data_IF_326243979240
#
_entry.id   IF_326243979240
#
_cell.length_a   1.000
_cell.length_b   1.000
_cell.length_c   1.000
_cell.angle_alpha   90.00
_cell.angle_beta   90.00
_cell.angle_gamma   90.00
#
_symmetry.space_group_name_H-M   'P 1'
#
loop_
_entity.id
_entity.type
_entity.pdbx_description
1 polymer ?
#
# COMPACT_ATOMS: atom_id res chain seq x y z
N UNK A 1 8.53 -2.89 -28.02
CA UNK A 1 7.94 -1.63 -27.62
C UNK A 1 7.12 -2.49 -26.81
N UNK A 2 7.39 -2.54 -25.78
CA UNK A 2 6.10 -2.93 -24.75
C UNK A 2 5.67 -1.67 -24.09
N UNK A 3 4.20 -1.17 -24.93
CA UNK A 3 3.47 0.44 -24.60
C UNK A 3 3.11 0.26 -22.97
N UNK A 4 4.36 1.33 -22.31
CA UNK A 4 3.89 1.21 -20.71
C UNK A 4 2.16 1.85 -20.95
N UNK A 5 1.27 1.74 -20.14
CA UNK A 5 0.13 2.34 -19.80
C UNK A 5 0.55 3.34 -19.53
N UNK A 6 -0.68 4.51 -20.04
CA UNK A 6 -0.13 5.90 -20.09
C UNK A 6 -1.07 5.93 -18.30
N UNK A 7 -0.44 6.91 -17.19
CA UNK A 7 -0.34 6.88 -16.05
C UNK A 7 -1.61 8.07 -15.66
N UNK A 8 -2.69 7.31 -15.25
CA UNK A 8 -3.59 8.18 -14.56
C UNK A 8 -2.79 8.59 -13.40
N UNK A 9 -2.64 10.50 -12.96
CA UNK A 9 -1.48 10.68 -11.74
C UNK A 9 -2.58 11.41 -11.00
N UNK A 10 -2.96 11.22 -10.25
CA UNK A 10 -3.61 12.14 -8.79
C UNK A 10 -2.33 12.89 -7.84
N UNK A 11 -2.91 13.94 -7.50
CA UNK A 11 -1.82 14.79 -6.89
C UNK A 11 -3.11 15.08 -5.02
N UNK A 12 -2.42 13.88 -4.57
CA UNK A 12 -3.47 13.78 -3.33
C UNK A 12 -3.02 14.68 -2.17
N UNK A 13 -3.89 14.98 -1.05
CA UNK A 13 -3.54 16.19 -0.16
C UNK A 13 -2.98 17.51 -0.06
N UNK A 14 -2.82 18.24 0.60
CA UNK A 14 -2.31 19.31 0.68
C UNK A 14 -0.72 19.40 0.37
N UNK A 15 -0.35 18.77 0.38
CA UNK A 15 1.38 18.03 -0.39
C UNK A 15 1.70 17.60 -1.57
N UNK A 16 0.50 17.58 -2.35
CA UNK A 16 0.17 17.37 -4.03
C UNK A 16 0.73 15.99 -3.96
N UNK A 17 0.78 15.05 -3.06
CA UNK A 17 2.11 14.05 -3.09
C UNK A 17 1.04 12.87 -4.61
N UNK A 18 2.52 12.65 -5.46
CA UNK A 18 1.65 12.14 -6.72
C UNK A 18 1.47 10.49 -6.60
N UNK A 19 0.42 9.97 -6.47
CA UNK A 19 -0.51 8.61 -6.64
C UNK A 19 -0.13 8.19 -8.24
N UNK A 20 0.15 7.34 -8.92
CA UNK A 20 0.55 6.81 -10.29
C UNK A 20 -0.81 5.85 -9.84
N UNK A 21 -1.77 5.60 -11.11
CA UNK A 21 -2.61 4.83 -11.28
C UNK A 21 -2.46 3.95 -12.46
N UNK A 22 -2.12 2.83 -12.56
CA UNK A 22 -1.73 1.70 -14.24
C UNK A 22 -2.84 0.87 -13.77
N UNK A 23 -3.79 1.07 -15.23
CA UNK A 23 -4.96 0.39 -15.35
C UNK A 23 -4.16 -0.93 -16.34
N UNK A 24 -4.58 -1.97 -16.24
CA UNK A 24 -4.05 -3.42 -17.16
C UNK A 24 -2.59 -3.27 -16.96
N UNK A 25 -1.82 -3.20 -15.93
CA UNK A 25 -0.96 -3.17 -15.76
C UNK A 25 -0.05 -4.31 -15.91
N UNK A 26 -0.29 -5.43 -15.72
CA UNK A 26 0.51 -6.95 -15.88
C UNK A 26 0.40 -7.87 -16.86
N UNK A 27 0.41 -8.37 -18.10
CA UNK A 27 -0.64 -9.38 -19.37
C UNK A 27 -0.63 -10.44 -18.64
N UNK A 28 -0.53 -11.26 -17.27
CA UNK A 28 -0.84 -12.09 -17.07
C UNK A 28 -1.56 -12.29 -16.09
N UNK A 29 -2.41 -11.25 -15.20
CA UNK A 29 -2.79 -11.26 -14.01
C UNK A 29 -3.22 -12.02 -13.10
N UNK A 30 -4.31 -13.21 -13.76
CA UNK A 30 -4.68 -14.54 -13.52
C UNK A 30 -3.28 -15.30 -13.12
N UNK A 31 -2.56 -15.47 -13.76
CA UNK A 31 -1.56 -16.29 -13.57
C UNK A 31 -0.55 -15.82 -12.54
N UNK A 32 -0.42 -15.00 -12.05
CA UNK A 32 -0.35 -14.33 -10.63
C UNK A 32 -0.82 -14.73 -9.75
N UNK A 33 -2.26 -14.97 -9.55
CA UNK A 33 -3.47 -15.31 -8.49
C UNK A 33 -3.24 -16.48 -8.39
N UNK A 34 -3.22 -17.85 -9.55
CA UNK A 34 -2.50 -18.43 -9.61
C UNK A 34 -1.37 -19.29 -8.98
N UNK A 35 -0.34 -18.64 -9.57
CA UNK A 35 0.83 -18.85 -8.45
C UNK A 35 0.62 -18.94 -7.00
N UNK A 36 0.27 -17.35 -6.79
CA UNK A 36 -0.22 -16.90 -5.17
C UNK A 36 -1.21 -18.07 -4.42
N UNK A 37 -1.86 -18.87 -5.25
CA UNK A 37 -2.57 -19.99 -4.64
C UNK A 37 -2.08 -21.59 -4.67
N UNK A 38 -0.54 -21.25 -5.37
CA UNK A 38 0.22 -22.78 -4.96
C UNK A 38 1.04 -22.38 -3.85
N UNK A 39 1.06 -21.34 -3.56
CA UNK A 39 1.98 -20.97 -2.74
C UNK A 39 1.81 -21.02 -1.38
N UNK A 40 2.60 -21.70 -0.22
CA UNK A 40 1.91 -21.46 0.95
C UNK A 40 2.67 -19.80 1.61
N UNK A 41 1.51 -19.20 1.84
CA UNK A 41 1.53 -17.90 2.19
C UNK A 41 1.79 -17.99 4.08
N UNK A 42 1.84 -17.03 4.80
CA UNK A 42 2.35 -17.11 6.06
C UNK A 42 2.70 -15.65 6.70
N UNK A 43 2.51 -15.15 7.65
CA UNK A 43 2.38 -14.05 8.67
C UNK A 43 3.71 -13.24 8.33
N UNK A 44 4.08 -12.43 8.27
CA UNK A 44 5.74 -11.61 8.10
C UNK A 44 5.18 -10.83 8.81
N UNK A 45 6.20 -10.50 10.53
CA UNK A 45 5.82 -9.95 11.01
C UNK A 45 4.35 -9.34 11.79
N UNK A 46 4.44 -8.46 12.06
CA UNK A 46 3.17 -8.27 13.09
C UNK A 46 2.43 -6.93 12.14
N UNK A 47 3.30 -6.27 11.62
CA UNK A 47 2.46 -5.50 10.52
C UNK A 47 1.62 -5.32 9.95
N UNK A 48 1.85 -6.87 8.99
CA UNK A 48 0.74 -6.64 8.66
C UNK A 48 0.02 -7.51 8.57
N UNK A 49 -1.51 -7.49 8.12
CA UNK A 49 -3.03 -8.10 8.76
C UNK A 49 -3.62 -9.22 7.71
N UNK A 50 -2.21 -9.68 7.49
CA UNK A 50 -2.58 -11.33 6.94
C UNK A 50 -1.15 -12.02 6.28
N UNK A 51 -1.46 -12.93 5.58
CA UNK A 51 -0.54 -13.81 5.21
C UNK A 51 0.95 -13.10 3.59
N UNK A 52 1.68 -13.66 3.68
CA UNK A 52 2.62 -13.09 2.37
C UNK A 52 3.02 -14.47 1.98
N UNK A 53 3.18 -14.33 0.52
CA UNK A 53 4.91 -15.53 0.42
C UNK A 53 5.53 -14.37 -0.48
N UNK A 54 6.96 -14.98 -0.58
CA UNK A 54 7.60 -14.02 -1.21
C UNK A 54 7.53 -13.90 -2.96
N UNK A 55 7.85 -13.37 -3.84
CA UNK A 55 7.83 -13.55 -5.55
C UNK A 55 8.71 -13.62 -6.18
N UNK A 56 8.90 -14.35 -7.09
CA UNK A 56 10.24 -14.50 -7.73
C UNK A 56 11.10 -12.88 -7.81
N UNK A 57 12.63 -13.27 -7.28
CA UNK A 57 13.25 -11.73 -7.86
C UNK A 57 13.13 -11.08 -8.93
N UNK A 58 13.11 -11.74 -10.54
CA UNK A 58 13.20 -11.55 -11.91
C UNK A 58 11.64 -11.10 -12.33
N UNK A 59 10.63 -11.58 -11.31
CA UNK A 59 9.47 -11.22 -12.18
C UNK A 59 9.28 -9.70 -11.29
N UNK A 60 9.99 -9.27 -9.94
CA UNK A 60 10.20 -8.05 -8.92
C UNK A 60 10.97 -6.87 -10.04
N UNK A 61 12.07 -7.56 -10.27
CA UNK A 61 12.77 -6.57 -11.43
C UNK A 61 12.45 -6.23 -12.67
N UNK A 62 11.61 -7.67 -13.56
CA UNK A 62 11.19 -6.76 -14.36
C UNK A 62 9.84 -5.47 -14.57
N UNK A 63 8.74 -5.97 -13.21
CA UNK A 63 8.02 -4.94 -12.44
C UNK A 63 8.69 -3.51 -12.71
N UNK A 64 9.99 -3.95 -11.53
CA UNK A 64 10.19 -2.44 -11.68
C UNK A 64 11.21 -1.80 -12.71
N UNK A 65 11.66 -2.35 -13.36
CA UNK A 65 11.84 -1.95 -15.15
C UNK A 65 10.76 -1.43 -15.77
N UNK A 66 9.70 -2.41 -15.90
CA UNK A 66 8.66 -1.18 -16.32
C UNK A 66 8.01 -0.22 -15.95
N UNK A 67 7.94 0.29 -14.76
CA UNK A 67 7.90 1.41 -13.99
C UNK A 67 9.09 2.01 -14.07
N UNK A 68 10.49 1.93 -14.16
CA UNK A 68 11.52 2.83 -13.97
C UNK A 68 11.34 4.00 -14.74
N UNK A 69 10.96 4.02 -15.89
CA UNK A 69 10.93 5.63 -16.52
C UNK A 69 9.73 6.40 -16.25
N UNK A 70 8.62 6.03 -15.52
CA UNK A 70 7.53 6.98 -14.68
C UNK A 70 7.64 7.29 -13.17
N UNK A 71 8.79 6.57 -12.80
CA UNK A 71 9.67 7.34 -11.61
C UNK A 71 10.76 7.97 -11.87
N UNK A 72 11.66 8.25 -12.86
CA UNK A 72 11.96 9.48 -13.27
C UNK A 72 11.13 10.34 -13.88
N UNK A 73 9.87 10.13 -14.37
CA UNK A 73 9.24 11.52 -15.07
C UNK A 73 8.25 12.14 -13.34
N UNK A 74 7.97 11.32 -12.91
CA UNK A 74 6.84 11.68 -11.46
C UNK A 74 7.35 11.69 -10.21
N UNK A 75 8.79 11.48 -9.74
CA UNK A 75 9.08 11.32 -8.62
C UNK A 75 10.22 11.28 -9.01
N UNK A 76 11.46 12.08 -9.78
CA UNK A 76 13.01 12.09 -9.85
C UNK A 76 13.22 11.39 -9.57
N UNK A 77 13.30 10.00 -10.00
CA UNK A 77 14.45 8.81 -9.21
C UNK A 77 15.06 8.40 -10.97
N UNK A 78 15.47 8.47 -11.03
CA UNK A 78 16.71 8.30 -12.51
C UNK A 78 18.22 7.77 -12.01
N UNK A 79 18.73 6.69 -11.32
CA UNK A 79 17.95 5.72 -11.74
C UNK A 79 16.82 5.42 -10.84
N UNK A 80 15.70 4.73 -11.33
CA UNK A 80 14.84 3.92 -10.25
C UNK A 80 15.53 2.76 -8.76
N UNK A 81 14.94 3.09 -8.13
CA UNK A 81 15.85 2.10 -7.08
C UNK A 81 15.80 1.29 -6.92
N UNK A 82 16.40 -0.04 -6.32
CA UNK A 82 16.32 -1.01 -6.83
C UNK A 82 14.99 -1.85 -5.85
N UNK A 83 14.84 -3.40 -5.76
CA UNK A 83 13.77 -4.25 -5.44
C UNK A 83 14.41 -4.25 -4.00
N UNK A 84 14.16 -4.35 -3.12
CA UNK A 84 14.10 -4.20 -1.83
C UNK A 84 13.30 -5.46 -1.05
N UNK A 85 11.68 -5.84 -1.09
CA UNK A 85 10.97 -6.32 -0.99
C UNK A 85 10.06 -6.95 -1.78
N UNK A 86 9.38 -7.77 -1.97
CA UNK A 86 7.96 -8.31 -3.05
C UNK A 86 7.52 -9.22 -2.77
N UNK A 87 6.38 -9.59 -2.75
CA UNK A 87 5.58 -10.39 -2.07
C UNK A 87 4.02 -10.55 -2.88
N UNK A 88 3.64 -11.38 -2.36
CA UNK A 88 2.48 -11.65 -2.92
C UNK A 88 1.62 -11.17 -1.64
N UNK A 89 0.40 -10.61 -1.13
CA UNK A 89 -0.17 -9.81 0.06
C UNK A 89 -1.58 -10.45 0.03
N UNK A 90 -2.18 -11.41 0.92
CA UNK A 90 -3.62 -11.65 1.15
C UNK A 90 -3.80 -11.31 2.72
N UNK A 91 -5.07 -10.63 1.99
CA UNK A 91 -5.49 -9.73 3.84
C UNK A 91 -6.39 -11.22 4.12
N UNK A 92 -6.35 -11.41 5.77
CA UNK A 92 -7.14 -12.60 6.64
C UNK A 92 -7.58 -12.40 7.87
N UNK A 93 -6.93 -11.01 8.17
CA UNK A 93 -7.04 -10.86 9.59
C UNK A 93 -8.70 -10.50 9.61
N UNK A 94 -9.55 -10.59 10.47
CA UNK A 94 -10.75 -9.91 10.88
C UNK A 94 -10.73 -8.66 11.71
N UNK A 95 -11.39 -7.42 11.00
CA UNK A 95 -11.49 -6.38 11.95
C UNK A 95 -11.27 -6.61 13.71
N UNK A 96 -12.12 -7.52 14.14
CA UNK A 96 -11.78 -7.76 15.61
C UNK A 96 -10.82 -8.18 16.49
N UNK A 97 -9.68 -8.50 15.11
CA UNK A 97 -8.68 -9.10 15.64
C UNK A 97 -7.63 -8.49 15.35
N UNK A 98 -7.72 -7.17 14.72
CA UNK A 98 -6.66 -6.54 14.67
C UNK A 98 -5.70 -5.96 15.70
N UNK A 99 -4.56 -6.31 15.63
CA UNK A 99 -3.41 -5.47 16.58
C UNK A 99 -3.76 -3.53 16.19
N UNK A 100 -3.37 -3.30 17.68
CA UNK A 100 -3.82 -1.77 17.53
C UNK A 100 -3.02 -0.74 16.39
N UNK A 101 -1.87 -1.32 16.11
CA UNK A 101 -0.40 -0.80 14.69
C UNK A 101 -1.20 -1.03 13.69
N UNK A 102 -2.35 -2.21 13.27
CA UNK A 102 -3.05 -2.71 11.90
C UNK A 102 -4.08 -1.49 11.97
N UNK A 103 -4.62 -0.71 12.86
CA UNK A 103 -6.01 -0.15 13.03
C UNK A 103 -5.10 1.55 12.90
N UNK A 104 -4.27 2.05 12.17
CA UNK A 104 -3.82 3.46 12.19
C UNK A 104 -3.31 3.37 10.76
N UNK A 105 -3.14 4.10 9.93
CA UNK A 105 -2.20 4.64 8.57
C UNK A 105 -0.79 4.26 8.89
N UNK A 106 0.30 3.60 8.03
CA UNK A 106 1.50 3.61 8.25
C UNK A 106 1.80 3.50 6.96
N UNK A 107 3.52 3.84 7.02
CA UNK A 107 4.32 4.27 6.48
C UNK A 107 5.15 2.84 6.39
N UNK A 108 6.31 2.65 5.25
CA UNK A 108 6.80 1.49 4.77
C UNK A 108 8.33 1.84 5.16
N UNK A 109 8.59 3.16 5.58
CA UNK A 109 10.02 3.85 5.56
C UNK A 109 10.02 5.47 5.86
N UNK A 110 11.20 5.92 6.12
CA UNK A 110 10.95 7.46 6.44
C UNK A 110 12.06 7.94 4.77
N UNK A 111 12.45 7.03 4.08
CA UNK A 111 13.08 7.57 3.16
C UNK A 111 12.55 8.29 1.94
N UNK A 112 12.52 9.22 1.49
CA UNK A 112 12.12 9.65 0.15
C UNK A 112 12.04 8.89 -1.11
N UNK A 113 12.94 7.84 -1.36
CA UNK A 113 13.37 7.85 -2.51
C UNK A 113 12.51 6.35 -2.40
N UNK A 114 12.08 5.94 -0.88
CA UNK A 114 11.21 4.33 -1.16
C UNK A 114 9.85 4.77 -1.99
N UNK A 115 9.63 3.64 -2.63
CA UNK A 115 8.59 3.98 -3.39
C UNK A 115 7.73 2.10 -3.00
N UNK A 116 6.46 2.21 -3.05
CA UNK A 116 6.05 1.27 -3.03
C UNK A 116 5.01 0.85 -4.55
N UNK A 117 5.02 -0.20 -5.16
CA UNK A 117 4.37 -0.44 -5.70
C UNK A 117 3.16 -1.14 -5.24
N UNK A 118 1.91 -1.33 -5.51
CA UNK A 118 0.66 -2.30 -5.50
C UNK A 118 -0.41 -2.46 -6.29
N UNK A 119 -0.04 -4.25 -6.69
CA UNK A 119 -1.03 -4.54 -7.80
C UNK A 119 -1.86 -5.13 -7.06
N UNK A 120 -3.39 -4.83 -7.36
CA UNK A 120 -4.58 -5.53 -7.31
C UNK A 120 -4.94 -6.51 -8.26
N UNK A 121 -4.86 -7.92 -7.98
CA UNK A 121 -5.14 -9.29 -8.36
C UNK A 121 -6.11 -9.63 -8.01
N UNK A 122 -6.96 -9.82 -6.85
CA UNK A 122 -8.14 -10.35 -6.68
C UNK A 122 -9.21 -9.68 -7.67
N UNK A 123 -11.05 -10.79 -7.64
CA UNK A 123 -11.37 -10.12 -8.01
C UNK A 123 -12.66 -10.08 -7.53
N UNK A 124 -13.57 -9.15 -7.93
CA UNK A 124 -14.99 -8.77 -7.29
C UNK A 124 -14.26 -7.17 -6.17
N UNK A 125 -15.01 -6.91 -5.14
CA UNK A 125 -14.99 -5.90 -3.93
C UNK A 125 -13.26 -6.53 -3.27
N UNK A 126 -12.66 -5.12 -3.65
CA UNK A 126 -11.19 -5.13 -3.27
C UNK A 126 -11.11 -4.13 -2.87
N UNK A 127 -11.91 -3.26 -2.44
CA UNK A 127 -11.62 -2.35 -1.50
C UNK A 127 -10.81 -1.49 -1.68
N UNK A 128 -9.35 -1.03 -1.44
CA UNK A 128 -8.85 0.15 -2.19
C UNK A 128 -7.29 0.66 -1.50
N UNK A 129 -7.11 1.65 -1.73
CA UNK A 129 -5.78 2.17 -0.86
C UNK A 129 -6.04 3.32 -0.40
N UNK A 130 -5.95 3.70 0.74
CA UNK A 130 -6.46 5.38 1.42
C UNK A 130 -5.46 5.83 1.64
N UNK A 131 -5.03 7.44 1.46
CA UNK A 131 -3.82 7.72 2.24
C UNK A 131 -4.71 9.05 2.91
N UNK A 132 -3.69 9.57 3.69
CA UNK A 132 -4.34 10.14 5.23
C UNK A 132 -3.18 11.24 5.75
N UNK A 133 -3.69 11.91 6.46
CA UNK A 133 -2.78 13.24 7.34
C UNK A 133 -3.39 13.33 8.87
N UNK A 134 -2.06 12.56 9.54
CA UNK A 134 -2.60 12.85 10.84
C UNK A 134 -2.98 14.34 11.10
N UNK A 135 -3.55 14.61 12.40
CA UNK A 135 -4.70 15.84 12.64
C UNK A 135 -3.56 16.83 13.35
N UNK A 136 -2.62 16.26 14.23
CA UNK A 136 -1.95 16.92 15.16
C UNK A 136 -1.02 17.53 14.51
N UNK A 137 -0.25 16.98 13.71
CA UNK A 137 1.02 17.53 13.16
C UNK A 137 0.49 18.15 11.46
N UNK A 138 -0.26 17.37 11.28
CA UNK A 138 -0.48 17.84 9.71
C UNK A 138 0.17 17.36 8.71
N UNK A 139 0.95 16.55 9.35
CA UNK A 139 1.30 15.25 8.25
C UNK A 139 0.92 14.59 7.19
N UNK A 140 1.10 14.63 5.91
CA UNK A 140 0.76 13.76 5.19
C UNK A 140 1.79 12.11 4.79
N UNK A 141 3.02 12.76 5.12
CA UNK A 141 4.41 11.93 4.97
C UNK A 141 5.55 12.09 6.21
N UNK A 142 6.11 10.88 6.32
CA UNK A 142 7.10 10.89 7.31
C UNK A 142 8.36 10.46 6.65
N UNK A 143 9.44 11.80 7.22
CA UNK A 143 10.26 12.02 6.74
C UNK A 143 11.32 11.39 8.43
N UNK A 144 13.04 11.50 7.66
CA UNK A 144 13.32 10.92 9.06
C UNK A 144 13.02 12.02 9.70
N UNK A 145 13.11 13.18 9.99
CA UNK A 145 13.04 14.60 10.37
C UNK A 145 11.96 14.87 10.99
N UNK A 146 10.70 13.83 9.91
CA UNK A 146 9.04 13.91 10.88
C UNK A 146 9.25 12.90 11.99
N UNK A 147 9.55 11.87 11.77
CA UNK A 147 9.22 10.86 12.44
C UNK A 147 9.52 10.85 13.83
N UNK A 148 10.11 11.50 14.65
CA UNK A 148 9.92 12.66 16.52
C UNK A 148 8.47 12.80 16.27
N UNK A 149 8.76 14.40 15.94
CA UNK A 149 7.49 14.81 16.04
C UNK A 149 6.20 14.25 15.59
N UNK A 150 5.92 13.67 14.59
CA UNK A 150 5.09 12.60 14.34
C UNK A 150 4.49 11.31 15.41
N UNK A 151 5.42 10.82 15.89
CA UNK A 151 5.14 9.99 16.96
C UNK A 151 5.02 10.78 18.32
N UNK A 152 5.45 11.49 18.58
CA UNK A 152 5.16 12.32 19.72
C UNK A 152 3.55 13.10 19.53
N UNK A 153 3.35 13.75 18.46
CA UNK A 153 1.98 14.03 18.11
C UNK A 153 1.07 12.96 18.49
N UNK A 154 1.16 11.89 17.89
CA UNK A 154 0.38 10.58 17.45
C UNK A 154 0.00 9.78 19.22
N UNK A 155 1.03 9.92 19.88
CA UNK A 155 0.86 9.71 21.13
C UNK A 155 0.19 10.37 22.27
N UNK A 156 0.33 11.70 21.81
CA UNK A 156 -0.54 12.79 22.91
C UNK A 156 -1.73 13.05 22.16
N UNK A 157 -2.16 12.73 21.03
CA UNK A 157 -3.16 12.68 20.15
C UNK A 157 -4.20 11.09 20.98
N UNK A 158 -3.42 9.63 20.67
CA UNK A 158 -3.64 8.91 21.04
C UNK A 158 -4.56 8.75 22.91
N UNK A 159 -3.85 9.35 23.84
CA UNK A 159 -4.20 9.53 24.86
C UNK A 159 -4.92 10.56 25.35
N UNK A 160 -5.73 11.76 24.18
CA UNK A 160 -6.60 12.34 24.49
C UNK A 160 -7.82 11.94 23.87
N UNK A 161 -7.68 11.49 22.79
CA UNK A 161 -9.32 10.31 21.86
C UNK A 161 -8.96 9.02 22.11
N UNK A 162 -8.07 8.44 22.64
CA UNK A 162 -7.72 7.24 22.49
C UNK A 162 -7.51 6.49 21.27
N UNK A 163 -6.73 4.88 21.68
CA UNK A 163 -6.76 4.16 20.26
C UNK A 163 -8.02 3.78 19.71
N UNK A 164 -7.97 3.71 18.14
CA UNK A 164 -9.23 3.42 17.66
C UNK A 164 -9.66 1.90 17.91
N UNK A 165 -11.00 1.86 17.85
CA UNK A 165 -11.81 0.72 17.87
C UNK A 165 -11.21 -0.36 16.83
N UNK A 166 -11.58 -2.13 17.03
CA UNK A 166 -10.56 -3.35 16.15
C UNK A 166 -11.63 -2.98 15.20
N UNK A 167 -11.19 -2.08 14.33
CA UNK A 167 -11.19 -2.22 12.72
C UNK A 167 -10.49 -1.72 11.70
N UNK A 168 -10.40 -1.67 10.52
CA UNK A 168 -9.91 -1.37 9.29
C UNK A 168 -10.56 0.08 9.22
N UNK A 169 -9.54 0.97 9.49
CA UNK A 169 -9.42 2.62 8.95
C UNK A 169 -10.53 2.90 7.88
N UNK A 170 -11.41 3.95 7.91
CA UNK A 170 -12.32 4.02 6.75
C UNK A 170 -12.79 5.50 7.08
N UNK A 171 -12.32 6.28 6.35
CA UNK A 171 -12.57 7.92 6.33
C UNK A 171 -11.78 8.90 6.93
N UNK A 172 -12.55 9.47 7.96
CA UNK A 172 -12.10 10.63 9.21
C UNK A 172 -12.37 9.82 10.09
N UNK A 173 -10.98 9.85 10.99
CA UNK A 173 -11.44 9.75 12.44
C UNK A 173 -10.29 10.86 13.23
N UNK A 174 -10.53 10.81 14.67
CA UNK A 174 -10.14 11.98 15.57
C UNK A 174 -8.47 12.25 15.02
N UNK A 175 -7.55 10.74 15.04
CA UNK A 175 -6.37 10.99 14.68
C UNK A 175 -6.23 11.35 13.07
N UNK A 176 -6.75 11.09 12.25
CA UNK A 176 -6.15 11.34 11.37
C UNK A 176 -7.37 12.18 10.09
N UNK A 177 -7.19 12.41 8.82
CA UNK A 177 -8.18 13.28 8.07
C UNK A 177 -7.51 11.97 6.73
N UNK A 178 -8.81 11.42 6.18
CA UNK A 178 -8.50 10.88 4.64
C UNK A 178 -8.65 11.73 3.63
N UNK A 179 -7.49 11.96 3.38
CA UNK A 179 -7.17 12.90 1.76
C UNK A 179 -6.92 12.63 0.55
N UNK A 180 -7.27 11.02 0.23
CA UNK A 180 -7.12 10.10 -1.09
C UNK A 180 -7.81 8.92 -0.77
N UNK A 181 -8.41 8.52 -1.67
CA UNK A 181 -8.55 7.06 -1.70
C UNK A 181 -8.84 6.90 -3.09
N UNK A 182 -7.86 5.25 -3.60
CA UNK A 182 -8.24 4.87 -4.61
C UNK A 182 -8.53 3.50 -4.62
N UNK A 183 -9.70 3.43 -5.12
CA UNK A 183 -10.40 2.07 -5.65
C UNK A 183 -9.49 1.19 -6.23
N UNK A 184 -9.59 -0.25 -5.88
CA UNK A 184 -8.82 -1.14 -6.59
C UNK A 184 -9.47 -2.07 -7.51
N UNK A 185 -9.09 -2.04 -8.59
CA UNK A 185 -9.65 -2.68 -9.91
C UNK A 185 -8.79 -3.99 -9.91
N UNK A 186 -9.24 -4.87 -10.97
CA UNK A 186 -7.95 -6.06 -11.15
C UNK A 186 -6.99 -5.91 -12.07
N UNK A 187 -5.95 -6.04 -11.89
CA UNK A 187 -4.86 -5.49 -12.61
C UNK A 187 -4.62 -4.20 -13.00
N UNK A 188 -4.84 -3.67 -11.79
CA UNK A 188 -4.56 -1.81 -11.22
C UNK A 188 -3.47 -1.54 -10.39
N UNK A 189 -2.20 -1.46 -10.83
CA UNK A 189 -1.06 -1.05 -9.83
C UNK A 189 -1.23 0.58 -9.30
N UNK A 190 -1.23 0.58 -8.60
CA UNK A 190 -0.86 1.88 -7.42
C UNK A 190 0.54 1.74 -7.39
N UNK A 191 1.28 3.15 -7.85
CA UNK A 191 2.59 3.55 -7.20
C UNK A 191 2.81 4.59 -6.60
N UNK A 192 3.23 5.07 -5.61
CA UNK A 192 3.27 5.81 -4.56
C UNK A 192 4.59 5.65 -3.20
N UNK A 193 5.26 7.20 -2.58
CA UNK A 193 6.01 7.23 -2.07
C UNK A 193 5.47 6.87 -0.72
N UNK A 194 6.99 5.27 -0.20
CA UNK A 194 6.42 4.71 0.88
C UNK A 194 6.28 5.39 2.20
N UNK A 195 6.53 6.83 2.09
CA UNK A 195 6.88 7.04 3.04
C UNK A 195 5.11 7.63 3.85
N UNK A 196 4.90 7.91 2.30
CA UNK A 196 3.10 8.27 2.75
C UNK A 196 2.25 7.60 3.87
N UNK A 197 1.87 8.23 4.72
CA UNK A 197 0.72 7.46 5.49
C UNK A 197 -0.84 6.76 4.73
N UNK A 198 -1.14 5.92 5.10
CA UNK A 198 -1.43 5.43 3.68
C UNK A 198 -2.23 3.77 4.63
N UNK A 199 -3.02 2.90 3.84
CA UNK A 199 -3.82 2.30 4.88
C UNK A 199 -4.32 1.17 3.90
N UNK A 200 -5.02 -0.13 3.71
CA UNK A 200 -6.19 -0.64 2.75
C UNK A 200 -7.07 0.19 3.31
N UNK A 201 -7.85 -0.04 2.18
CA UNK A 201 -9.39 0.89 2.44
C UNK A 201 -10.02 -0.80 2.65
N UNK A 202 -10.98 -0.95 3.11
CA UNK A 202 -11.56 -2.72 3.30
C UNK A 202 -13.20 -2.50 3.90
N UNK A 203 -14.13 -2.34 2.85
CA UNK A 203 -15.47 -1.91 3.32
C UNK A 203 -15.85 -3.17 3.52
N UNK A 204 -17.11 -3.67 3.98
CA UNK A 204 -17.67 -4.87 5.06
C UNK A 204 -17.92 -5.81 3.40
N UNK A 205 -17.98 -5.39 2.15
CA UNK A 205 -18.13 -6.14 1.02
C UNK A 205 -16.74 -7.30 0.66
N UNK A 206 -15.54 -6.51 1.41
CA UNK A 206 -14.15 -7.33 0.79
C UNK A 206 -14.32 -8.64 2.04
N UNK A 207 -14.22 -9.80 1.02
CA UNK A 207 -13.96 -11.12 1.48
C UNK A 207 -12.56 -10.81 2.28
N UNK A 208 -12.94 -11.56 3.72
CA UNK A 208 -11.30 -11.69 4.79
C UNK A 208 -11.43 -13.29 4.48
N UNK A 209 -10.56 -13.87 3.95
CA UNK A 209 -10.30 -15.38 3.80
C UNK A 209 -9.03 -15.57 2.96
N UNK A 210 -8.65 -16.81 3.78
CA UNK A 210 -7.06 -17.57 3.36
C UNK A 210 -7.23 -18.05 2.47
N UNK A 211 -8.20 -17.91 1.61
CA UNK A 211 -8.22 -18.24 -0.09
C UNK A 211 -7.82 -17.20 -1.10
N UNK A 212 -6.41 -17.01 -1.54
CA UNK A 212 -5.69 -16.47 -2.95
C UNK A 212 -6.99 -15.75 -3.65
N UNK A 213 -7.41 -16.75 -4.15
CA UNK A 213 -8.44 -16.71 -5.52
C UNK A 213 -9.91 -16.10 -4.96
N UNK A 214 -9.86 -15.84 -3.95
CA UNK A 214 -11.44 -15.46 -3.68
C UNK A 214 -11.33 -14.38 -2.68
N UNK A 215 -10.09 -14.18 -2.18
CA UNK A 215 -10.01 -12.81 -0.70
C UNK A 215 -8.92 -11.87 -2.04
N UNK A 216 -8.77 -10.92 -0.79
CA UNK A 216 -8.09 -9.84 -1.16
C UNK A 216 -6.66 -10.36 -0.90
N UNK A 217 -6.47 -10.14 -2.29
CA UNK A 217 -4.89 -11.16 -3.24
C UNK A 217 -4.34 -9.57 -3.70
N UNK A 218 -3.19 -8.95 -3.69
CA UNK A 218 -1.99 -7.96 -3.97
C UNK A 218 -0.82 -8.84 -4.23
N UNK A 219 -0.32 -8.24 -5.20
CA UNK A 219 1.38 -8.19 -5.15
C UNK A 219 1.86 -6.70 -4.57
N UNK A 220 2.70 -7.05 -4.12
CA UNK A 220 3.89 -5.41 -3.47
C UNK A 220 5.00 -5.69 -3.49
N UNK A 221 5.15 -4.68 -4.32
CA UNK A 221 6.54 -4.67 -4.43
C UNK A 221 7.26 -3.15 -4.05
N UNK A 222 8.28 -3.62 -2.84
CA UNK A 222 9.11 -1.45 -2.56
C UNK A 222 10.47 -1.69 -2.72
N UNK A 223 10.54 -0.66 -3.34
CA UNK A 223 11.57 0.03 -4.17
C UNK A 223 12.08 0.34 -2.97
N UNK A 224 13.61 0.32 -2.41
CA UNK A 224 14.86 1.44 -1.64
C UNK A 224 16.28 0.54 -2.10
N UNK A 225 17.11 1.59 -1.43
CA UNK A 225 18.52 1.37 -1.70
C UNK A 225 19.39 1.08 -0.49
#
# INVERSE_FOLDING_TARGET
MQNNPEPHVSLDGKEQQPTLILDDFWPGPDVLREDAAMLRLQPIGPHYPGLRATIPPMLAERMRQRIAPLLATHFDLDPAPAVSEAYYSLVTTPPGDLAPIQRLPHFDGVEDRRIALLLFLGHGPQGGTAFYRERTTGFERISAERLTPYRTGLDAAIRQYGLPEPAYIEGDTPLFEQIARHDACHNRALVYRGNRLHCAWLPDTVPITGNPLTGRLTLNLFLFD
#
